data_IF_248978672255
#
_entry.id   IF_248978672255
#
_cell.length_a   1.000
_cell.length_b   1.000
_cell.length_c   1.000
_cell.angle_alpha   90.00
_cell.angle_beta   90.00
_cell.angle_gamma   90.00
#
_symmetry.space_group_name_H-M   'P 1'
#
loop_
_entity.id
_entity.type
_entity.pdbx_description
1 polymer ?
#
# COMPACT_ATOMS: atom_id res chain seq x y z
N UNK A 1 17.07 -13.05 -17.86
CA UNK A 1 15.78 -11.88 -17.68
C UNK A 1 15.65 -10.57 -16.98
N UNK A 2 15.74 -9.94 -17.43
CA UNK A 2 16.65 -8.52 -16.52
C UNK A 2 15.78 -8.05 -15.31
N UNK A 3 15.84 -9.02 -14.02
CA UNK A 3 15.35 -8.84 -12.84
C UNK A 3 15.35 -6.64 -12.19
N UNK A 4 15.19 -5.86 -13.15
CA UNK A 4 15.34 -4.92 -12.43
C UNK A 4 13.87 -4.08 -12.25
N UNK A 5 13.14 -4.03 -12.42
CA UNK A 5 11.26 -3.51 -12.34
C UNK A 5 10.70 -4.39 -11.53
N UNK A 6 11.25 -5.04 -10.46
CA UNK A 6 10.43 -5.39 -9.35
C UNK A 6 11.15 -5.33 -8.02
N UNK A 7 10.47 -4.66 -7.49
CA UNK A 7 10.68 -4.86 -6.07
C UNK A 7 10.88 -6.17 -5.26
N UNK A 8 12.05 -6.42 -4.40
CA UNK A 8 12.32 -7.71 -4.26
C UNK A 8 11.15 -8.51 -2.73
N UNK A 9 10.14 -7.48 -2.53
CA UNK A 9 8.91 -7.75 -2.18
C UNK A 9 7.73 -8.37 -3.18
N UNK A 10 7.44 -7.79 -4.24
CA UNK A 10 6.58 -8.41 -4.77
C UNK A 10 7.45 -9.42 -6.27
N UNK A 11 8.65 -9.67 -5.93
CA UNK A 11 9.18 -10.95 -6.77
C UNK A 11 8.91 -12.66 -5.77
N UNK A 12 9.09 -12.13 -4.67
CA UNK A 12 8.61 -13.21 -3.76
C UNK A 12 7.23 -13.62 -3.54
N UNK A 13 6.50 -12.52 -3.77
CA UNK A 13 4.38 -12.73 -3.99
C UNK A 13 4.80 -13.47 -5.06
N UNK A 14 4.98 -13.49 -6.18
CA UNK A 14 5.07 -14.27 -7.58
C UNK A 14 5.42 -15.50 -7.75
N UNK A 15 6.04 -15.64 -6.49
CA UNK A 15 6.95 -16.99 -6.49
C UNK A 15 6.08 -17.84 -5.57
N UNK A 16 5.18 -18.01 -4.86
CA UNK A 16 4.22 -18.19 -4.54
C UNK A 16 3.22 -18.97 -5.31
N UNK A 17 2.97 -18.58 -6.91
CA UNK A 17 1.86 -18.95 -7.79
C UNK A 17 3.09 -20.30 -8.52
N UNK A 18 1.75 -21.38 -9.18
CA UNK A 18 2.45 -22.29 -10.02
C UNK A 18 3.07 -21.18 -11.27
N UNK A 19 4.04 -21.44 -11.88
CA UNK A 19 4.67 -21.14 -12.73
C UNK A 19 3.98 -20.37 -13.68
N UNK A 20 3.02 -21.28 -14.55
CA UNK A 20 2.08 -20.64 -15.52
C UNK A 20 1.21 -19.32 -15.05
N UNK A 21 0.89 -19.66 -14.05
CA UNK A 21 0.04 -18.57 -13.24
C UNK A 21 1.14 -17.44 -13.26
N UNK A 22 2.41 -17.02 -13.28
CA UNK A 22 3.19 -16.07 -12.49
C UNK A 22 3.23 -15.26 -13.99
N UNK A 23 3.03 -15.59 -15.19
CA UNK A 23 3.60 -14.64 -16.10
C UNK A 23 1.82 -13.94 -15.82
N UNK A 24 1.02 -14.23 -16.21
CA UNK A 24 -0.46 -13.80 -16.27
C UNK A 24 -0.45 -12.78 -15.01
N UNK A 25 -0.06 -12.87 -14.07
CA UNK A 25 -0.06 -11.78 -12.67
C UNK A 25 0.71 -10.59 -12.74
N UNK A 26 1.79 -11.63 -13.35
CA UNK A 26 3.37 -10.26 -14.17
C UNK A 26 2.57 -9.41 -15.16
N UNK A 27 2.01 -10.16 -15.72
CA UNK A 27 1.04 -9.23 -17.16
C UNK A 27 0.20 -8.30 -16.78
N UNK A 28 -0.34 -8.57 -15.30
CA UNK A 28 -1.50 -7.60 -14.87
C UNK A 28 -0.49 -6.50 -13.98
N UNK A 29 0.56 -7.13 -13.50
CA UNK A 29 1.19 -5.97 -12.59
C UNK A 29 1.40 -4.85 -13.09
N UNK A 30 1.97 -5.26 -14.31
CA UNK A 30 2.97 -4.53 -15.14
C UNK A 30 1.81 -3.32 -16.16
N UNK A 31 0.83 -3.64 -16.32
CA UNK A 31 -0.64 -3.25 -17.23
C UNK A 31 -1.06 -2.21 -16.28
N UNK A 32 -1.47 -2.98 -15.07
CA UNK A 32 -1.83 -1.69 -14.14
C UNK A 32 -1.30 -1.04 -13.10
N UNK A 33 0.35 -1.05 -13.30
CA UNK A 33 1.21 -0.60 -12.51
C UNK A 33 0.78 -0.55 -10.99
N UNK A 34 0.56 -1.84 -10.32
CA UNK A 34 0.64 -2.34 -9.15
C UNK A 34 1.59 -1.70 -8.12
N UNK A 35 0.97 -1.73 -6.99
CA UNK A 35 2.51 -1.25 -6.14
C UNK A 35 2.55 -2.81 -5.18
N UNK A 36 3.23 -2.73 -4.54
CA UNK A 36 3.65 -4.19 -3.76
C UNK A 36 3.10 -4.42 -3.21
N UNK A 37 2.35 -3.34 -2.13
CA UNK A 37 0.48 -4.21 -1.44
C UNK A 37 -0.01 -4.39 -2.50
N UNK A 38 -0.66 -4.11 -3.47
CA UNK A 38 -1.81 -4.27 -4.30
C UNK A 38 -1.04 -6.01 -4.66
N UNK A 39 -0.02 -5.79 -5.51
CA UNK A 39 0.15 -7.43 -5.64
C UNK A 39 0.37 -8.34 -4.89
N UNK A 40 0.28 -8.20 -3.36
CA UNK A 40 0.09 -8.88 -2.65
C UNK A 40 -1.36 -9.48 -2.60
N UNK A 41 -2.42 -8.36 -2.78
CA UNK A 41 -4.02 -8.62 -2.06
C UNK A 41 -4.25 -9.36 -3.27
N UNK A 42 -3.56 -8.83 -4.95
CA UNK A 42 -4.18 -10.21 -6.10
C UNK A 42 -3.20 -11.28 -6.05
N UNK A 43 -2.37 -11.76 -5.58
CA UNK A 43 -1.90 -13.38 -5.41
C UNK A 43 -2.71 -13.90 -4.22
N UNK A 44 -3.48 -13.09 -3.11
CA UNK A 44 -3.92 -13.74 -1.95
C UNK A 44 -5.36 -13.76 -2.84
N UNK A 45 -6.04 -12.99 -3.94
CA UNK A 45 -7.13 -13.39 -4.22
C UNK A 45 -7.35 -14.29 -5.12
N UNK A 46 -6.29 -14.29 -6.07
CA UNK A 46 -5.95 -15.26 -7.32
C UNK A 46 -5.90 -16.84 -6.52
N UNK A 47 -4.93 -16.99 -5.82
CA UNK A 47 -4.83 -18.05 -4.69
C UNK A 47 -6.24 -18.74 -4.21
N UNK A 48 -7.47 -17.79 -3.32
CA UNK A 48 -8.66 -17.90 -3.14
C UNK A 48 -9.31 -17.85 -4.17
N UNK A 49 -9.30 -17.54 -4.98
CA UNK A 49 -10.40 -18.14 -6.52
C UNK A 49 -10.66 -19.63 -6.82
N UNK A 50 -11.82 -19.75 -6.49
CA UNK A 50 -12.33 -20.84 -6.54
C UNK A 50 -12.23 -21.50 -7.92
N UNK A 51 -12.86 -20.49 -9.02
CA UNK A 51 -12.98 -20.95 -10.47
C UNK A 51 -11.98 -20.24 -11.60
N UNK A 52 -12.06 -20.33 -12.93
CA UNK A 52 -11.33 -19.51 -13.91
C UNK A 52 -12.20 -18.26 -13.94
N UNK A 53 -12.96 -18.07 -13.74
CA UNK A 53 -14.05 -16.46 -13.91
C UNK A 53 -13.68 -15.40 -13.21
N UNK A 54 -13.48 -16.30 -12.16
CA UNK A 54 -12.85 -14.77 -10.65
C UNK A 54 -11.19 -14.84 -10.75
N UNK A 55 -10.78 -15.35 -11.32
CA UNK A 55 -9.16 -15.44 -11.44
C UNK A 55 -9.11 -14.68 -12.95
N UNK A 56 -10.07 -14.79 -13.70
CA UNK A 56 -9.78 -13.75 -14.74
C UNK A 56 -10.54 -12.24 -14.50
N UNK A 57 -11.31 -12.67 -13.22
CA UNK A 57 -12.14 -10.84 -13.14
C UNK A 57 -10.64 -10.74 -12.47
N UNK A 58 -9.83 -10.95 -11.09
CA UNK A 58 -8.57 -10.41 -10.57
C UNK A 58 -7.65 -10.29 -11.49
N UNK A 59 -7.67 -10.65 -12.28
CA UNK A 59 -6.20 -10.37 -13.56
C UNK A 59 -6.90 -9.35 -14.11
N UNK A 60 -7.67 -9.09 -14.96
CA UNK A 60 -8.68 -8.17 -15.69
C UNK A 60 -8.56 -7.07 -14.58
N UNK A 61 -9.64 -6.56 -13.63
CA UNK A 61 -9.71 -5.97 -12.81
C UNK A 61 -9.37 -5.75 -11.60
N UNK A 62 -8.04 -6.34 -11.48
CA UNK A 62 -7.48 -6.06 -10.10
C UNK A 62 -7.80 -5.07 -9.04
N UNK A 63 -8.15 -4.16 -8.93
CA UNK A 63 -8.52 -3.21 -7.83
C UNK A 63 -9.45 -3.20 -7.67
N UNK A 64 -10.65 -3.44 -8.71
CA UNK A 64 -12.06 -3.90 -8.03
C UNK A 64 -12.60 -5.24 -7.58
N UNK A 65 -11.86 -5.83 -7.61
CA UNK A 65 -11.57 -7.42 -7.03
C UNK A 65 -11.17 -7.27 -5.44
N UNK A 66 -9.72 -6.52 -5.36
CA UNK A 66 -9.63 -5.93 -4.10
C UNK A 66 -10.65 -5.13 -3.78
N UNK A 67 -11.34 -4.36 -4.27
CA UNK A 67 -12.05 -3.46 -3.63
C UNK A 67 -13.62 -4.57 -3.61
N UNK A 68 -13.98 -5.18 -4.22
CA UNK A 68 -14.99 -6.07 -3.28
C UNK A 68 -14.86 -7.11 -2.11
N UNK A 69 -13.08 -7.48 -2.57
CA UNK A 69 -12.83 -8.01 -1.46
C UNK A 69 -13.07 -7.95 -0.16
N UNK A 70 -12.69 -6.45 -0.03
CA UNK A 70 -12.43 -5.44 1.75
C UNK A 70 -14.13 -5.32 1.56
N UNK A 71 -15.04 -5.25 0.66
CA UNK A 71 -16.58 -4.34 1.09
C UNK A 71 -17.38 -5.78 1.69
N UNK A 72 -17.03 -6.91 0.95
CA UNK A 72 -17.43 -8.55 2.25
C UNK A 72 -17.16 -8.61 3.45
N UNK A 73 -16.33 -8.21 3.99
CA UNK A 73 -15.58 -8.66 5.15
C UNK A 73 -15.34 -7.67 5.98
N UNK A 74 -16.29 -7.33 7.16
CA UNK A 74 -16.24 -6.45 8.09
C UNK A 74 -16.28 -7.23 9.42
N UNK A 75 -15.38 -7.21 10.71
CA UNK A 75 -14.83 -6.21 11.22
C UNK A 75 -13.51 -5.95 11.05
N UNK A 76 -12.95 -4.54 10.33
CA UNK A 76 -11.74 -4.19 10.66
C UNK A 76 -11.68 -3.38 11.51
N UNK A 77 -11.51 -3.85 12.85
CA UNK A 77 -11.40 -3.45 14.60
C UNK A 77 -10.42 -4.22 15.26
N UNK A 78 -8.97 -3.38 15.64
CA UNK A 78 -8.20 -4.20 16.17
C UNK A 78 -8.55 -3.97 17.89
N UNK A 79 -8.96 -4.63 18.46
CA UNK A 79 -9.93 -5.04 20.04
C UNK A 79 -8.58 -4.41 20.73
N UNK A 80 -7.74 -4.15 20.34
CA UNK A 80 -6.54 -3.22 21.79
C UNK A 80 -6.39 -2.07 21.42
N UNK A 81 -7.19 -1.77 20.14
CA UNK A 81 -7.34 0.37 19.97
C UNK A 81 -8.56 0.47 20.18
N UNK A 82 -8.65 1.50 21.08
CA UNK A 82 -10.07 2.40 20.91
C UNK A 82 -10.70 2.49 19.79
N UNK A 83 -12.03 2.94 19.77
CA UNK A 83 -12.41 3.49 18.78
C UNK A 83 -12.00 4.61 18.04
N UNK A 84 -11.21 5.81 18.89
CA UNK A 84 -10.73 6.81 17.68
C UNK A 84 -9.29 6.18 17.24
N UNK A 85 -8.56 5.10 18.37
CA UNK A 85 -7.44 4.54 17.33
C UNK A 85 -7.46 3.72 15.97
N UNK A 86 -8.64 3.16 16.21
CA UNK A 86 -9.13 2.26 15.34
C UNK A 86 -9.52 3.10 13.90
N UNK A 87 -10.38 4.57 14.17
CA UNK A 87 -10.59 5.15 13.15
C UNK A 87 -9.69 6.02 12.19
N UNK A 88 -8.37 6.47 13.51
CA UNK A 88 -7.12 6.95 12.99
C UNK A 88 -6.02 5.46 11.98
N UNK A 89 -6.16 4.14 12.03
CA UNK A 89 -5.87 2.84 12.25
C UNK A 89 -6.37 2.73 10.31
N UNK A 90 -7.56 2.75 10.54
CA UNK A 90 -7.99 2.99 9.12
C UNK A 90 -7.83 4.24 7.61
N UNK A 91 -7.66 5.08 8.45
CA UNK A 91 -7.28 6.13 7.95
C UNK A 91 -5.69 6.18 6.93
N UNK A 92 -4.89 5.44 7.95
CA UNK A 92 -3.52 5.27 7.87
C UNK A 92 -3.23 4.05 7.08
N UNK A 93 -4.45 3.36 7.03
CA UNK A 93 -4.59 2.59 5.81
C UNK A 93 -4.69 2.51 4.44
N UNK A 94 -6.16 3.68 4.19
CA UNK A 94 -6.29 4.32 3.35
C UNK A 94 -5.12 5.38 2.68
N UNK A 95 -4.65 6.38 3.58
CA UNK A 95 -4.14 7.26 2.73
C UNK A 95 -2.42 6.60 2.71
N UNK A 96 -1.80 5.63 3.39
CA UNK A 96 -0.61 4.81 2.96
C UNK A 96 -1.05 3.90 1.36
N UNK A 97 -2.40 3.70 1.28
CA UNK A 97 -2.65 2.44 -0.14
C UNK A 97 -2.64 3.45 -1.59
N UNK A 98 -3.05 4.97 -1.09
CA UNK A 98 -3.24 6.08 -1.97
C UNK A 98 -1.78 6.79 -2.33
N UNK A 99 -0.97 6.79 -1.32
CA UNK A 99 0.36 7.14 -1.41
C UNK A 99 1.12 6.57 -2.23
N UNK A 100 1.12 5.02 -2.05
CA UNK A 100 1.87 3.96 -2.65
C UNK A 100 1.53 4.00 -4.07
N UNK A 101 -0.29 3.98 -4.80
CA UNK A 101 -0.26 4.39 -6.02
C UNK A 101 -0.04 5.19 -6.39
N UNK A 102 0.01 6.81 -5.88
CA UNK A 102 0.75 7.84 -6.72
C UNK A 102 1.83 7.94 -6.91
N UNK A 103 2.74 6.79 -5.82
CA UNK A 103 4.30 7.37 -6.00
C UNK A 103 4.52 6.49 -7.33
N UNK A 104 3.87 5.22 -7.30
CA UNK A 104 4.12 4.05 -8.60
C UNK A 104 3.38 4.44 -10.00
N UNK A 105 2.89 5.64 -10.01
CA UNK A 105 1.91 6.59 -11.16
C UNK A 105 3.04 7.45 -11.80
N UNK A 106 3.44 8.44 -10.83
CA UNK A 106 4.57 9.15 -10.81
C UNK A 106 6.22 8.60 -11.12
N UNK A 107 6.42 7.26 -11.09
CA UNK A 107 7.42 6.54 -11.14
C UNK A 107 7.35 5.79 -12.50
N UNK A 108 6.35 5.27 -12.79
CA UNK A 108 6.57 4.21 -14.18
C UNK A 108 5.88 4.73 -15.45
N UNK A 109 4.86 6.17 -14.64
CA UNK A 109 3.77 5.92 -15.95
C UNK A 109 3.47 7.70 -16.73
N UNK A 110 3.14 8.46 -15.32
CA UNK A 110 2.61 9.97 -14.67
C UNK A 110 3.21 10.89 -15.49
N UNK A 111 4.77 10.64 -15.69
CA UNK A 111 5.10 12.01 -16.07
C UNK A 111 5.18 12.19 -17.57
N UNK A 112 5.41 10.90 -18.30
CA UNK A 112 5.72 10.88 -19.89
C UNK A 112 4.15 10.61 -20.38
N UNK A 113 3.28 10.43 -19.62
CA UNK A 113 2.15 10.41 -20.28
C UNK A 113 1.30 12.09 -20.17
N UNK A 114 1.68 13.12 -19.54
CA UNK A 114 1.67 14.31 -19.32
C UNK A 114 2.15 15.30 -20.88
N UNK A 115 0.95 16.13 -21.32
CA UNK A 115 1.13 17.15 -22.35
C UNK A 115 1.87 18.28 -21.64
N UNK A 116 2.25 18.77 -21.94
CA UNK A 116 3.36 20.29 -21.24
C UNK A 116 2.12 21.41 -21.03
N UNK A 117 0.70 21.07 -21.62
CA UNK A 117 -0.08 22.09 -20.94
C UNK A 117 -1.11 21.36 -19.94
N UNK A 118 -0.56 19.72 -19.50
CA UNK A 118 -1.02 19.49 -18.45
C UNK A 118 -0.16 19.71 -17.27
N UNK A 119 0.78 19.76 -17.54
CA UNK A 119 1.65 19.81 -16.35
C UNK A 119 2.06 21.15 -15.79
N UNK A 120 1.91 22.23 -16.65
CA UNK A 120 1.42 23.88 -16.27
C UNK A 120 -0.15 23.79 -15.38
N UNK A 121 -0.64 23.29 -15.98
CA UNK A 121 -1.85 23.39 -15.04
C UNK A 121 -1.70 22.52 -13.30
N UNK A 122 -0.89 21.53 -13.57
CA UNK A 122 -0.80 20.31 -12.24
C UNK A 122 0.56 20.98 -11.56
N UNK A 123 1.26 21.46 -12.20
CA UNK A 123 2.30 21.80 -11.52
C UNK A 123 2.45 22.73 -10.19
N UNK A 124 1.46 23.67 -9.97
CA UNK A 124 0.89 24.08 -8.39
C UNK A 124 0.57 22.91 -7.60
N UNK A 125 -0.40 22.23 -7.86
CA UNK A 125 -1.02 21.09 -7.12
C UNK A 125 0.01 20.06 -6.73
N UNK A 126 1.09 19.63 -7.47
CA UNK A 126 1.98 18.90 -7.36
C UNK A 126 2.94 19.54 -6.44
N UNK A 127 3.44 20.84 -6.25
CA UNK A 127 4.02 21.99 -5.37
C UNK A 127 3.30 21.75 -4.10
N UNK A 128 2.05 21.96 -4.02
CA UNK A 128 1.14 22.03 -2.59
C UNK A 128 1.36 20.59 -2.20
N UNK A 129 1.31 19.31 -2.64
CA UNK A 129 1.58 18.08 -2.01
C UNK A 129 2.90 17.98 -1.72
N UNK A 130 3.90 18.33 -2.57
CA UNK A 130 4.80 17.94 -1.41
C UNK A 130 5.37 19.03 -0.07
N UNK A 131 4.35 20.21 -0.31
CA UNK A 131 4.91 21.18 0.80
C UNK A 131 3.71 20.27 2.09
N UNK A 132 2.61 19.82 1.86
CA UNK A 132 1.97 19.09 2.95
C UNK A 132 2.55 17.42 3.07
N UNK A 133 3.03 16.94 2.26
CA UNK A 133 3.84 15.73 2.78
C UNK A 133 4.93 15.80 3.90
N UNK A 134 5.61 17.32 3.00
CA UNK A 134 6.29 17.16 4.28
C UNK A 134 6.09 17.64 5.78
N UNK A 135 5.09 18.34 6.06
CA UNK A 135 4.60 18.72 7.37
C UNK A 135 3.77 17.31 7.66
N UNK A 136 3.12 16.60 7.01
CA UNK A 136 2.48 15.13 7.29
C UNK A 136 4.22 14.34 8.03
N UNK A 137 4.53 14.41 7.05
CA UNK A 137 6.16 13.56 7.52
C UNK A 137 6.93 14.36 9.19
N UNK A 138 6.97 15.28 9.19
CA UNK A 138 7.54 15.64 10.06
C UNK A 138 6.41 15.70 11.64
N UNK A 139 4.86 15.83 11.16
CA UNK A 139 3.44 15.61 12.20
C UNK A 139 3.95 13.73 12.72
N UNK A 140 4.43 13.22 11.95
CA UNK A 140 4.13 11.53 11.70
C UNK A 140 5.53 11.03 12.41
N UNK A 141 7.03 11.56 12.52
CA UNK A 141 7.84 11.51 13.05
C UNK A 141 7.75 11.97 14.44
N UNK A 142 7.30 13.28 14.93
CA UNK A 142 6.73 13.42 16.27
C UNK A 142 6.22 12.74 17.07
N UNK A 143 5.13 12.44 16.46
CA UNK A 143 4.32 11.24 17.20
C UNK A 143 5.16 9.74 17.14
N UNK A 144 6.07 9.19 16.36
CA UNK A 144 6.76 7.96 16.24
C UNK A 144 7.72 8.03 17.63
N UNK A 145 8.42 9.22 17.76
CA UNK A 145 9.28 9.62 18.70
C UNK A 145 8.63 9.50 19.90
N UNK A 146 7.90 10.46 20.10
CA UNK A 146 7.18 10.33 21.30
C UNK A 146 6.54 8.72 21.80
N UNK A 147 5.80 7.89 20.92
CA UNK A 147 5.82 6.48 21.09
C UNK A 147 7.42 5.96 22.01
N UNK A 148 8.00 5.47 21.11
CA UNK A 148 9.04 5.45 21.50
C UNK A 148 9.58 5.80 22.97
N UNK A 149 9.62 7.13 22.89
CA UNK A 149 10.10 7.42 24.21
C UNK A 149 9.70 7.27 25.34
N UNK A 150 7.84 6.95 25.25
CA UNK A 150 6.89 6.77 26.21
C UNK A 150 7.22 5.24 26.77
N UNK A 151 7.63 4.27 25.21
CA UNK A 151 7.91 2.78 25.68
C UNK A 151 9.64 2.89 26.56
N UNK A 152 10.28 3.64 26.25
CA UNK A 152 11.63 3.49 26.69
C UNK A 152 11.64 3.94 28.26
N UNK A 153 10.59 4.94 28.37
CA UNK A 153 10.36 4.93 30.08
C UNK A 153 9.51 4.30 30.58
N UNK A 154 8.42 3.98 30.46
CA UNK A 154 7.99 2.46 31.56
C UNK A 154 9.01 1.29 31.25
N UNK A 155 9.61 1.22 30.22
CA UNK A 155 10.70 -0.15 30.57
C UNK A 155 11.62 0.24 31.82
N UNK A 156 11.96 1.69 31.71
CA UNK A 156 13.11 2.25 32.77
C UNK A 156 12.58 1.89 33.99
N UNK A 157 10.95 2.45 33.90
CA UNK A 157 10.08 2.58 35.21
C UNK A 157 10.02 0.87 35.77
N UNK A 158 9.96 -0.06 35.07
CA UNK A 158 9.52 -1.69 35.68
C UNK A 158 11.05 -2.18 36.19
N UNK A 159 11.98 -1.65 35.49
CA UNK A 159 13.37 -1.98 35.99
C UNK A 159 14.04 -1.61 37.68
N UNK A 160 12.89 -0.26 37.66
CA UNK A 160 13.42 0.28 39.15
C UNK A 160 12.25 -0.24 40.11
N UNK A 161 11.25 -1.11 39.79
CA UNK A 161 10.41 -1.75 40.72
C UNK A 161 10.83 -2.78 41.17
N UNK A 162 11.60 -3.44 40.09
CA UNK A 162 12.01 -5.10 40.26
C UNK A 162 13.52 -5.60 41.54
N UNK A 163 14.16 -4.36 41.72
CA UNK A 163 15.30 -4.14 42.79
C UNK A 163 15.20 -3.69 44.04
#
# INVERSE_FOLDING_TARGET
MRLGLLSPTAARQLTRLPAGNQVEVLAAMRREALCAAEVRQVVDLFLASADTTQREFVLRKPREAIGQAHAEVVPTSDPRLTVAGNRLSKDLAILLDRLARMATWFQFRGLAELSRADRGILAPHVERLVSEARVMADLAEEFHTEVVRHEAGAAQRDCVLTQ
#
